data_IF_270346765329
#
_entry.id   IF_270346765329
#
_cell.length_a   1.000
_cell.length_b   1.000
_cell.length_c   1.000
_cell.angle_alpha   90.00
_cell.angle_beta   90.00
_cell.angle_gamma   90.00
#
_symmetry.space_group_name_H-M   'P 1'
#
loop_
_entity.id
_entity.type
_entity.pdbx_description
1 polymer ?
#
# COMPACT_ATOMS: atom_id res chain seq x y z
N UNK A 1 6.74 14.35 -21.36
CA UNK A 1 5.20 14.48 -20.14
C UNK A 1 4.85 12.56 -20.56
N UNK A 2 4.88 11.60 -20.11
CA UNK A 2 5.04 10.08 -20.06
C UNK A 2 3.63 9.56 -20.20
N UNK A 3 3.71 8.58 -21.31
CA UNK A 3 2.26 7.65 -21.65
C UNK A 3 1.88 7.46 -20.13
N UNK A 4 2.81 7.61 -18.78
CA UNK A 4 2.00 6.99 -17.64
C UNK A 4 0.72 7.62 -17.06
N UNK A 5 0.92 8.67 -17.11
CA UNK A 5 -0.01 9.45 -16.59
C UNK A 5 -1.85 9.35 -17.14
N UNK A 6 -1.84 8.65 -18.19
CA UNK A 6 -3.04 8.23 -19.02
C UNK A 6 -3.25 6.83 -18.88
N UNK A 7 -3.05 5.89 -18.00
CA UNK A 7 -3.00 5.01 -17.62
C UNK A 7 -3.88 4.30 -16.57
N UNK A 8 -3.84 5.35 -15.61
CA UNK A 8 -4.81 5.41 -14.50
C UNK A 8 -6.07 6.48 -14.52
N UNK A 9 -6.88 5.84 -15.58
CA UNK A 9 -7.64 6.72 -15.50
C UNK A 9 -8.94 5.94 -14.84
N UNK A 10 -10.44 6.94 -14.98
CA UNK A 10 -11.60 6.02 -14.45
C UNK A 10 -11.50 4.94 -14.56
N UNK A 11 -11.68 4.64 -15.71
CA UNK A 11 -11.73 3.08 -16.14
C UNK A 11 -11.13 2.26 -15.34
N UNK A 12 -9.98 2.08 -15.05
CA UNK A 12 -8.67 1.38 -14.78
C UNK A 12 -9.18 1.50 -13.25
N UNK A 13 -9.84 2.39 -12.48
CA UNK A 13 -9.93 2.47 -10.92
C UNK A 13 -11.73 1.67 -10.81
N UNK A 14 -12.66 1.83 -11.73
CA UNK A 14 -14.06 0.92 -11.84
C UNK A 14 -13.46 -0.34 -12.12
N UNK A 15 -12.34 -0.75 -13.23
CA UNK A 15 -12.08 -2.31 -13.64
C UNK A 15 -11.64 -3.25 -12.06
N UNK A 16 -10.72 -2.36 -11.50
CA UNK A 16 -10.02 -2.84 -10.17
C UNK A 16 -10.85 -2.63 -8.84
N UNK A 17 -12.09 -2.02 -8.91
CA UNK A 17 -12.70 -2.06 -7.65
C UNK A 17 -12.35 -1.01 -6.67
N UNK A 18 -11.20 -0.04 -7.29
CA UNK A 18 -10.12 1.28 -6.35
C UNK A 18 -11.18 2.22 -6.31
N UNK A 19 -11.97 2.32 -7.25
CA UNK A 19 -12.85 3.40 -7.05
C UNK A 19 -13.77 4.29 -5.58
N UNK A 20 -13.81 3.00 -4.41
CA UNK A 20 -14.53 3.42 -3.59
C UNK A 20 -14.00 3.22 -2.38
N UNK A 21 -14.55 3.68 -1.16
CA UNK A 21 -13.83 3.49 0.06
C UNK A 21 -13.78 1.76 0.69
N UNK A 22 -12.65 0.87 0.41
CA UNK A 22 -12.26 -0.42 0.78
C UNK A 22 -12.27 -0.43 2.21
N UNK A 23 -13.03 -1.20 2.89
CA UNK A 23 -12.34 -1.93 3.92
C UNK A 23 -11.38 -1.90 4.64
N UNK A 24 -10.65 -2.30 3.83
CA UNK A 24 -8.83 -2.71 4.29
C UNK A 24 -8.00 -1.83 4.41
N UNK A 25 -8.38 -0.08 4.24
CA UNK A 25 -8.27 1.26 4.03
C UNK A 25 -8.38 1.58 5.57
N UNK A 26 -9.12 0.90 6.38
CA UNK A 26 -9.41 1.23 7.70
C UNK A 26 -8.66 0.45 8.76
N UNK A 27 -8.25 -0.74 8.17
CA UNK A 27 -7.16 -1.43 8.83
C UNK A 27 -5.79 -0.54 8.33
N UNK A 28 -5.55 -0.69 7.09
CA UNK A 28 -3.98 0.00 6.95
C UNK A 28 -3.71 1.37 7.51
N UNK A 29 -4.85 2.26 8.05
CA UNK A 29 -5.05 3.55 8.77
C UNK A 29 -4.74 2.99 10.23
N UNK A 30 -5.44 1.97 10.74
CA UNK A 30 -4.98 1.45 11.91
C UNK A 30 -3.79 1.23 12.39
N UNK A 31 -3.35 0.28 11.33
CA UNK A 31 -1.35 -0.32 11.01
C UNK A 31 -0.45 1.27 11.46
N UNK A 32 -0.70 2.27 10.63
CA UNK A 32 -0.57 3.12 10.69
C UNK A 32 -0.13 3.72 11.62
N UNK A 33 -1.54 4.11 12.65
CA UNK A 33 -1.46 4.57 14.05
C UNK A 33 -0.51 3.46 15.02
N UNK A 34 -0.34 2.64 15.05
CA UNK A 34 -0.30 1.60 16.17
C UNK A 34 1.43 1.38 15.82
N UNK A 35 1.84 1.40 14.47
CA UNK A 35 3.34 0.96 14.17
C UNK A 35 4.24 2.14 13.34
N UNK A 36 3.65 3.70 13.87
CA UNK A 36 4.22 4.69 13.12
C UNK A 36 3.93 5.27 14.78
N UNK A 37 5.06 6.38 14.77
CA UNK A 37 5.33 7.91 15.47
C UNK A 37 4.78 8.85 15.28
N UNK A 38 3.53 9.01 14.63
CA UNK A 38 2.62 9.76 13.84
C UNK A 38 2.95 10.82 12.65
N UNK A 39 2.42 11.64 11.93
CA UNK A 39 2.81 12.55 11.03
C UNK A 39 3.38 13.76 10.88
N UNK A 40 3.74 14.87 10.10
CA UNK A 40 2.35 14.30 9.17
C UNK A 40 2.72 13.43 8.23
N UNK A 41 1.44 13.16 7.77
CA UNK A 41 1.38 11.56 6.79
C UNK A 41 1.48 11.87 5.27
N UNK A 42 2.33 11.00 4.65
CA UNK A 42 1.78 10.45 3.40
C UNK A 42 1.49 9.68 2.81
N UNK A 43 0.39 9.89 1.82
CA UNK A 43 0.35 8.50 0.96
C UNK A 43 0.32 8.78 -0.18
N UNK A 44 1.38 7.96 -0.88
CA UNK A 44 2.48 7.99 -2.10
C UNK A 44 1.69 7.23 -2.96
N UNK A 45 1.32 7.32 -3.90
CA UNK A 45 0.56 6.85 -4.99
C UNK A 45 -1.05 6.74 -4.10
N UNK A 46 -1.49 7.96 -3.97
CA UNK A 46 -2.56 7.89 -3.34
C UNK A 46 -4.62 7.76 -3.98
N UNK A 47 -3.87 7.69 -5.35
CA UNK A 47 -5.16 7.06 -6.17
C UNK A 47 -6.10 8.23 -5.91
N UNK A 48 -7.48 7.97 -5.99
CA UNK A 48 -8.55 8.69 -5.82
C UNK A 48 -8.88 9.49 -4.54
N UNK A 49 -8.08 8.89 -2.93
CA UNK A 49 -7.58 9.74 -2.09
C UNK A 49 -8.37 9.35 -0.88
N UNK A 50 -9.02 8.18 -0.60
CA UNK A 50 -9.57 7.59 0.24
C UNK A 50 -8.71 7.12 1.40
N UNK A 51 -7.73 6.49 1.37
CA UNK A 51 -6.40 6.51 2.23
C UNK A 51 -6.02 7.84 2.68
N UNK A 52 -5.33 8.52 2.49
CA UNK A 52 -5.25 10.09 2.18
C UNK A 52 -6.01 10.94 3.24
N UNK A 53 -7.57 10.58 2.87
CA UNK A 53 -8.98 11.30 3.73
C UNK A 53 -8.41 10.46 5.17
N UNK A 54 -8.14 9.51 5.03
CA UNK A 54 -8.53 8.80 6.59
C UNK A 54 -6.81 9.39 7.43
N UNK A 55 -5.63 9.47 6.82
CA UNK A 55 -4.84 9.66 7.17
C UNK A 55 -4.82 11.33 8.00
N UNK A 56 -5.50 12.22 6.99
CA UNK A 56 -5.77 13.25 7.29
C UNK A 56 -6.98 13.44 8.86
N UNK A 57 -7.96 12.68 9.20
CA UNK A 57 -8.33 12.34 10.43
C UNK A 57 -7.13 11.89 11.32
N UNK A 58 -5.99 11.85 11.14
CA UNK A 58 -4.97 11.59 12.58
C UNK A 58 -4.48 12.61 12.53
N UNK A 59 -4.29 13.48 11.92
CA UNK A 59 -3.16 14.73 11.66
C UNK A 59 -2.69 15.36 10.16
N UNK A 60 -1.63 16.33 9.70
CA UNK A 60 -1.59 17.09 9.06
C UNK A 60 -1.28 15.81 7.76
N UNK A 61 -1.96 15.64 6.62
CA UNK A 61 -1.48 14.71 5.53
C UNK A 61 -1.97 15.41 3.96
N UNK A 62 -0.79 14.64 3.37
CA UNK A 62 -0.68 15.23 2.27
C UNK A 62 -0.54 13.92 1.28
N UNK A 63 -1.23 13.60 -0.35
CA UNK A 63 -0.94 12.76 -1.19
C UNK A 63 -0.49 12.98 -2.22
N UNK A 64 0.70 12.14 -2.54
CA UNK A 64 1.09 11.88 -4.35
C UNK A 64 0.60 11.21 -5.05
N UNK A 65 0.45 11.59 -6.29
CA UNK A 65 -0.33 10.88 -7.16
C UNK A 65 0.23 11.32 -8.75
N UNK A 66 0.33 10.20 -9.24
CA UNK A 66 0.89 10.40 -10.74
C UNK A 66 -0.05 11.05 -12.09
N UNK A 67 -1.08 10.23 -12.00
CA UNK A 67 -2.26 10.59 -13.11
C UNK A 67 -3.01 11.80 -12.27
N UNK A 68 -3.41 12.75 -13.23
CA UNK A 68 -4.08 14.19 -13.11
C UNK A 68 -5.59 13.50 -12.19
N UNK A 69 -6.00 12.70 -13.23
CA UNK A 69 -7.86 12.35 -12.95
C UNK A 69 -7.85 11.94 -11.64
N UNK A 70 -6.60 10.80 -11.09
CA UNK A 70 -6.78 10.42 -9.61
C UNK A 70 -6.46 11.68 -8.66
N UNK A 71 -5.90 12.11 -8.73
CA UNK A 71 -5.12 13.64 -8.15
C UNK A 71 -6.03 14.48 -7.96
N UNK A 72 -7.28 14.55 -9.41
CA UNK A 72 -8.49 15.98 -9.17
C UNK A 72 -9.59 15.02 -8.20
N UNK A 73 -9.81 13.67 -8.44
CA UNK A 73 -10.73 12.85 -7.61
C UNK A 73 -10.26 12.77 -5.97
N UNK A 74 -9.31 12.70 -5.97
CA UNK A 74 -8.68 12.73 -4.72
C UNK A 74 -8.48 13.97 -3.92
N UNK A 75 -8.57 15.19 -4.36
CA UNK A 75 -8.64 16.38 -3.71
C UNK A 75 -10.00 16.91 -3.60
N UNK A 76 -11.30 16.23 -4.20
CA UNK A 76 -12.55 16.49 -3.87
C UNK A 76 -12.54 15.26 -3.09
N UNK A 77 -11.92 14.22 -2.09
CA UNK A 77 -12.53 13.19 -1.90
C UNK A 77 -12.05 13.40 -0.92
N UNK A 78 -10.55 14.20 -0.34
CA UNK A 78 -9.78 14.39 0.75
C UNK A 78 -9.39 15.98 1.19
N UNK A 79 -10.63 16.63 0.57
CA UNK A 79 -10.34 18.23 1.14
C UNK A 79 -9.47 19.11 2.76
N UNK A 80 -9.29 18.09 3.70
CA UNK A 80 -8.21 18.37 4.57
C UNK A 80 -6.72 17.82 4.04
N UNK A 81 -6.59 17.25 3.01
CA UNK A 81 -5.32 16.99 2.80
C UNK A 81 -4.65 18.26 1.71
N UNK A 82 -3.43 17.76 1.27
CA UNK A 82 -2.61 18.78 0.41
C UNK A 82 -2.14 17.70 -0.95
N UNK A 83 -3.12 17.73 -2.09
CA UNK A 83 -2.52 16.73 -3.22
C UNK A 83 -1.81 17.21 -3.80
N UNK A 84 -0.20 16.53 -4.11
CA UNK A 84 0.02 16.76 -5.69
C UNK A 84 0.38 15.91 -6.21
N UNK A 85 0.85 16.30 -7.90
CA UNK A 85 1.16 15.22 -8.84
C UNK A 85 2.46 15.54 -9.17
N UNK A 86 3.66 16.63 -8.65
CA UNK A 86 4.59 16.98 -8.47
C UNK A 86 5.57 16.39 -7.13
N UNK A 87 6.55 15.37 -7.80
CA UNK A 87 6.96 15.21 -6.24
C UNK A 87 8.49 16.03 -5.80
N UNK A 88 8.65 17.04 -6.43
CA UNK A 88 9.71 18.10 -6.17
C UNK A 88 8.83 18.87 -5.13
N UNK A 89 7.53 18.97 -4.87
CA UNK A 89 6.87 19.70 -3.53
C UNK A 89 6.53 18.76 -2.39
N UNK A 90 7.65 17.50 -2.32
CA UNK A 90 7.39 16.76 -1.05
C UNK A 90 8.87 17.22 -0.21
N UNK A 91 8.58 17.99 0.57
CA UNK A 91 10.29 18.71 1.42
C UNK A 91 10.69 17.23 2.22
N UNK A 92 12.08 17.81 2.28
CA UNK A 92 13.38 16.73 3.25
C UNK A 92 12.66 16.59 4.25
N UNK A 93 12.52 15.44 5.07
CA UNK A 93 12.34 15.27 6.07
C UNK A 93 11.10 15.96 6.65
N UNK A 94 9.56 16.23 6.05
CA UNK A 94 8.93 16.72 6.06
C UNK A 94 7.79 15.47 7.33
N UNK A 95 7.79 14.48 6.47
CA UNK A 95 7.13 13.20 6.97
C UNK A 95 7.48 12.64 8.38
N UNK A 96 6.49 12.27 8.75
CA UNK A 96 6.78 11.01 10.11
C UNK A 96 6.13 9.67 9.96
N UNK A 97 5.34 9.46 8.92
CA UNK A 97 4.97 8.63 8.42
C UNK A 97 4.30 8.76 6.51
N UNK A 98 4.77 7.55 6.11
CA UNK A 98 4.43 7.28 4.77
C UNK A 98 3.56 6.10 4.43
N UNK A 99 2.49 6.11 3.64
CA UNK A 99 1.73 4.82 3.28
C UNK A 99 2.26 4.72 1.42
N UNK A 100 2.61 3.33 1.74
CA UNK A 100 2.43 3.11 -0.18
C UNK A 100 2.22 2.11 -0.77
N UNK A 101 0.87 1.57 -0.70
CA UNK A 101 -0.41 0.71 -1.05
C UNK A 101 -0.71 0.22 -2.79
N UNK A 102 0.18 -0.73 -3.03
CA UNK A 102 -0.26 -1.13 -4.05
C UNK A 102 0.59 -0.30 -5.01
N UNK A 103 2.05 -0.23 -5.17
CA UNK A 103 2.33 1.27 -5.70
C UNK A 103 4.02 0.47 -6.20
N UNK A 104 4.66 0.02 -5.85
CA UNK A 104 6.24 -0.36 -6.30
C UNK A 104 6.03 -1.82 -6.92
N UNK A 105 4.75 -2.45 -6.98
CA UNK A 105 4.87 -3.36 -8.06
C UNK A 105 4.13 -2.90 -9.41
N UNK A 106 4.09 -2.16 -9.17
CA UNK A 106 4.03 -1.32 -10.73
C UNK A 106 5.35 -0.60 -11.13
N UNK A 107 6.58 -0.32 -10.81
CA UNK A 107 7.63 0.91 -11.27
C UNK A 107 8.70 -0.78 -11.02
N UNK A 108 9.38 -0.94 -12.08
CA UNK A 108 10.72 -1.46 -12.81
C UNK A 108 11.88 -1.17 -11.22
N UNK A 109 12.70 -2.06 -11.29
CA UNK A 109 13.60 -2.03 -10.03
C UNK A 109 14.29 -0.23 -10.06
N UNK A 110 14.99 -0.05 -11.23
CA UNK A 110 15.27 1.33 -11.36
C UNK A 110 14.68 2.69 -10.85
N UNK A 111 13.36 2.45 -11.34
CA UNK A 111 12.24 3.28 -10.88
C UNK A 111 11.67 2.85 -9.20
N UNK A 112 11.90 1.54 -8.71
CA UNK A 112 11.70 1.46 -7.52
C UNK A 112 12.65 2.21 -6.47
N UNK A 113 14.46 1.94 -6.86
CA UNK A 113 15.11 2.55 -6.50
C UNK A 113 15.57 4.09 -6.25
N UNK A 114 14.77 4.44 -7.01
CA UNK A 114 14.66 5.93 -7.05
C UNK A 114 13.60 6.86 -6.52
N UNK A 115 12.34 5.98 -5.94
CA UNK A 115 11.11 5.90 -5.26
C UNK A 115 11.62 5.67 -3.85
N UNK A 116 12.64 4.53 -4.08
CA UNK A 116 12.57 4.38 -2.14
C UNK A 116 13.54 5.28 -1.49
N UNK A 117 14.63 5.84 -2.62
CA UNK A 117 15.79 7.05 -2.30
C UNK A 117 15.17 8.12 -2.05
N UNK A 118 13.85 8.52 -2.82
CA UNK A 118 12.80 9.69 -2.46
C UNK A 118 12.42 9.70 -1.11
N UNK A 119 11.58 8.69 -0.76
CA UNK A 119 11.38 8.21 0.32
C UNK A 119 12.08 8.32 1.23
N UNK A 120 13.14 8.22 1.56
CA UNK A 120 14.67 7.92 2.16
C UNK A 120 14.56 9.90 3.05
N UNK A 121 14.56 10.50 1.53
CA UNK A 121 14.75 11.90 1.58
C UNK A 121 13.70 12.82 2.65
N UNK A 122 12.26 12.50 1.91
CA UNK A 122 10.53 13.29 2.54
C UNK A 122 10.56 12.37 3.89
N UNK A 123 10.56 11.23 4.44
CA UNK A 123 10.73 10.78 5.65
C UNK A 123 11.76 11.46 6.51
N UNK A 124 11.16 12.05 7.75
CA UNK A 124 12.02 12.84 8.93
C UNK A 124 12.94 11.06 9.12
N UNK A 125 14.01 11.53 9.91
CA UNK A 125 15.30 10.50 10.53
C UNK A 125 14.35 9.96 11.88
N UNK A 126 13.64 8.67 11.73
CA UNK A 126 13.26 7.68 12.54
C UNK A 126 11.91 7.57 11.73
N UNK A 127 11.19 8.86 10.83
CA UNK A 127 10.35 7.98 10.44
C UNK A 127 9.84 6.29 9.54
N UNK A 128 8.67 6.50 9.68
CA UNK A 128 8.38 5.38 8.94
C UNK A 128 7.10 4.96 7.78
N UNK A 129 7.11 4.08 7.18
CA UNK A 129 6.64 3.50 5.73
C UNK A 129 6.09 2.26 6.45
N UNK A 130 4.61 2.21 5.71
CA UNK A 130 3.65 1.04 5.82
C UNK A 130 3.43 0.71 3.98
N UNK A 131 4.10 0.15 3.45
CA UNK A 131 4.15 -0.79 2.35
C UNK A 131 3.26 -1.56 2.17
N UNK A 132 2.54 -1.98 1.12
CA UNK A 132 1.65 -3.38 0.47
C UNK A 132 2.12 -3.46 -0.45
N UNK A 133 2.67 -4.86 -0.86
CA UNK A 133 2.47 -5.07 -2.05
C UNK A 133 2.01 -6.58 -2.32
N UNK A 134 1.66 -6.90 -3.97
CA UNK A 134 0.86 -8.68 -3.94
C UNK A 134 1.88 -9.25 -3.51
N UNK A 135 1.73 -10.80 -3.14
CA UNK A 135 2.81 -11.31 -2.90
C UNK A 135 2.75 -12.38 -3.86
N UNK A 136 3.04 -12.93 -5.08
CA UNK A 136 2.83 -14.00 -5.73
C UNK A 136 3.11 -15.31 -5.22
N UNK A 137 4.12 -15.63 -4.25
CA UNK A 137 4.45 -16.29 -3.28
C UNK A 137 2.75 -17.27 -2.13
N UNK A 138 2.69 -16.16 -2.21
CA UNK A 138 0.82 -15.60 -0.96
C UNK A 138 -0.10 -16.83 -1.09
N UNK A 139 -1.05 -16.99 -0.11
CA UNK A 139 -1.74 -17.68 -0.18
C UNK A 139 -3.11 -17.63 -1.14
N UNK A 140 -3.12 -15.95 -0.97
CA UNK A 140 -4.15 -15.90 -2.40
C UNK A 140 -3.59 -16.54 -3.64
N UNK A 141 -2.51 -16.02 -4.10
CA UNK A 141 -2.20 -16.58 -5.69
C UNK A 141 -2.06 -18.19 -5.55
N UNK A 142 -2.20 -18.87 -4.59
CA UNK A 142 -2.58 -20.40 -4.16
C UNK A 142 -3.25 -20.98 -4.79
N UNK A 143 -5.04 -19.76 -4.20
CA UNK A 143 -6.08 -20.34 -4.12
C UNK A 143 -6.71 -19.97 -4.99
N UNK A 144 -6.72 -18.93 -5.63
CA UNK A 144 -6.71 -17.98 -6.87
C UNK A 144 -6.77 -19.21 -8.73
N UNK A 145 -5.14 -19.65 -8.21
CA UNK A 145 -4.48 -19.89 -9.58
C UNK A 145 -4.61 -19.08 -10.49
N UNK A 146 -4.48 -18.74 -11.82
CA UNK A 146 -4.42 -17.36 -13.21
C UNK A 146 -5.41 -16.20 -12.40
N UNK A 147 -6.29 -16.57 -11.80
CA UNK A 147 -7.61 -15.29 -12.07
C UNK A 147 -7.40 -14.73 -10.57
N UNK A 148 -5.93 -14.78 -10.40
CA UNK A 148 -5.41 -14.06 -8.87
C UNK A 148 -4.95 -12.90 -9.30
N UNK A 149 -5.63 -11.56 -8.27
CA UNK A 149 -5.20 -9.86 -8.45
C UNK A 149 -4.11 -9.79 -9.15
N UNK A 150 -3.20 -10.40 -8.57
CA UNK A 150 -1.60 -9.78 -9.02
C UNK A 150 -1.43 -9.75 -10.62
N UNK A 151 -2.03 -11.12 -11.27
CA UNK A 151 -1.80 -11.48 -12.39
C UNK A 151 -3.35 -10.51 -13.16
N UNK A 152 -4.01 -10.18 -12.56
CA UNK A 152 -5.65 -9.64 -13.15
C UNK A 152 -5.26 -8.44 -13.82
N UNK A 153 -3.81 -7.84 -13.23
CA UNK A 153 -3.77 -5.90 -13.56
C UNK A 153 -2.44 -5.87 -14.93
N UNK A 154 -2.32 -6.08 -15.63
CA UNK A 154 -1.14 -5.29 -16.78
C UNK A 154 -0.19 -4.93 -16.57
N UNK A 155 -0.63 -3.97 -15.60
CA UNK A 155 0.27 -3.33 -14.94
C UNK A 155 1.53 -3.63 -13.69
N UNK A 156 1.18 -4.45 -13.36
CA UNK A 156 1.73 -5.03 -12.40
C UNK A 156 2.95 -5.91 -12.80
N UNK A 157 3.90 -4.99 -13.56
CA UNK A 157 5.39 -5.56 -14.12
C UNK A 157 6.50 -5.87 -13.21
N UNK A 158 6.03 -5.49 -11.94
CA UNK A 158 7.21 -5.92 -10.82
C UNK A 158 6.89 -6.98 -9.46
N UNK A 159 6.42 -8.06 -9.75
CA UNK A 159 6.02 -8.88 -8.95
C UNK A 159 6.91 -9.56 -8.03
N UNK A 160 7.31 -9.58 -7.00
CA UNK A 160 8.29 -10.26 -6.09
C UNK A 160 7.47 -10.91 -4.76
N UNK A 161 8.27 -12.27 -4.29
CA UNK A 161 7.94 -12.66 -3.60
C UNK A 161 8.06 -12.12 -2.20
N UNK A 162 7.53 -12.37 -1.04
CA UNK A 162 8.05 -11.75 0.55
C UNK A 162 9.33 -11.26 0.72
N UNK A 163 9.96 -12.72 0.83
CA UNK A 163 11.28 -12.75 0.68
C UNK A 163 11.89 -11.63 0.43
N UNK A 164 11.62 -11.95 -1.27
CA UNK A 164 12.74 -10.42 -2.14
C UNK A 164 12.60 -8.99 -1.94
N UNK A 165 11.08 -8.96 -1.68
CA UNK A 165 10.58 -7.14 -1.28
C UNK A 165 11.63 -7.10 -0.04
N UNK A 166 11.54 -8.07 0.91
CA UNK A 166 12.32 -7.51 2.53
C UNK A 166 13.54 -7.24 2.03
N UNK A 167 14.60 -8.17 1.28
CA UNK A 167 15.43 -8.47 0.59
C UNK A 167 15.89 -5.81 0.06
N UNK A 168 14.71 -6.53 -0.99
CA UNK A 168 14.95 -5.13 -1.92
C UNK A 168 15.02 -3.96 -0.89
N UNK A 169 14.19 -4.36 -0.03
CA UNK A 169 13.92 -2.70 0.82
C UNK A 169 15.39 -2.71 1.79
N UNK A 170 15.34 -3.67 2.47
CA UNK A 170 16.69 -3.35 3.68
C UNK A 170 17.95 -3.34 2.66
N UNK A 171 18.34 -3.72 1.76
CA UNK A 171 19.47 -3.12 0.64
C UNK A 171 19.35 -1.85 0.21
N UNK A 172 18.16 -1.27 0.55
CA UNK A 172 17.44 0.05 -0.08
C UNK A 172 17.82 1.43 1.37
N UNK A 173 18.36 0.42 2.64
CA UNK A 173 18.72 1.16 3.39
C UNK A 173 17.70 1.62 4.51
N UNK A 174 16.85 0.48 4.30
CA UNK A 174 15.16 0.79 5.19
C UNK A 174 15.55 -0.48 6.54
N UNK A 175 14.82 0.09 7.79
CA UNK A 175 15.07 -1.10 9.02
C UNK A 175 13.46 -1.99 8.34
N UNK A 176 13.39 -3.25 8.63
CA UNK A 176 11.91 -3.93 8.37
C UNK A 176 11.68 -4.18 9.79
N UNK A 177 10.65 -3.25 10.82
CA UNK A 177 10.26 -3.10 12.17
C UNK A 177 9.13 -4.66 12.24
N UNK A 178 8.41 -4.50 11.54
CA UNK A 178 7.15 -5.58 11.30
C UNK A 178 7.19 -6.09 9.79
N UNK A 179 6.82 -7.01 9.82
CA UNK A 179 6.31 -7.96 8.06
C UNK A 179 5.27 -8.68 8.55
N UNK A 180 3.82 -8.54 7.48
CA UNK A 180 3.44 -10.05 7.82
C UNK A 180 2.28 -9.81 6.55
N UNK A 181 1.09 -10.14 6.55
CA UNK A 181 -0.12 -10.28 5.34
C UNK A 181 -0.79 -9.67 5.63
N UNK A 182 -1.93 -8.93 4.54
CA UNK A 182 -3.23 -8.35 4.84
C UNK A 182 -4.17 -9.26 4.70
N UNK A 183 -4.26 -10.64 4.24
CA UNK A 183 -5.47 -11.31 5.07
C UNK A 183 -5.62 -12.05 3.40
N UNK A 184 -6.98 -12.44 3.02
CA UNK A 184 -7.69 -12.71 2.28
C UNK A 184 -9.13 -11.70 2.36
N UNK A 185 -8.67 -10.91 1.20
CA UNK A 185 -10.13 -10.27 0.77
C UNK A 185 -10.92 -10.63 -0.26
N UNK A 186 -10.81 -11.17 -1.15
CA UNK A 186 -11.51 -11.38 -2.18
C UNK A 186 -11.92 -13.11 -2.15
N UNK A 187 -12.79 -13.30 -1.08
CA UNK A 187 -13.03 -14.54 -0.88
C UNK A 187 -14.61 -14.53 -1.11
N UNK A 188 -15.03 -15.66 -1.64
CA UNK A 188 -14.45 -17.46 -1.80
C UNK A 188 -13.55 -17.79 -2.77
N UNK A 189 -12.00 -18.42 -2.45
CA UNK A 189 -11.01 -19.01 -3.28
C UNK A 189 -11.69 -20.88 -3.26
N UNK A 190 -11.56 -20.88 -3.88
CA UNK A 190 -11.52 -22.57 -4.42
C UNK A 190 -12.43 -22.53 -4.59
N UNK A 191 -12.88 -24.54 -4.56
CA UNK A 191 -13.80 -25.37 -4.40
C UNK A 191 -14.73 -25.51 -3.46
N UNK A 192 -14.18 -24.93 -2.61
CA UNK A 192 -15.24 -25.35 -1.06
C UNK A 192 -16.18 -24.50 -1.09
N UNK A 193 -17.77 -24.96 -0.05
CA UNK A 193 -18.88 -23.99 -0.15
C UNK A 193 -18.52 -22.79 0.20
N UNK A 194 -19.04 -22.07 -0.20
CA UNK A 194 -18.86 -20.60 0.29
C UNK A 194 -18.70 -20.09 1.47
N UNK A 195 -19.49 -20.67 2.71
CA UNK A 195 -19.88 -20.96 3.73
C UNK A 195 -18.73 -21.18 4.67
N UNK A 196 -18.04 -22.22 4.14
CA UNK A 196 -16.67 -23.09 5.11
C UNK A 196 -15.50 -21.83 4.57
N UNK A 197 -15.12 -22.10 3.14
CA UNK A 197 -13.98 -21.12 2.70
C UNK A 197 -14.17 -19.46 3.60
N UNK A 198 -15.48 -18.99 3.66
CA UNK A 198 -15.83 -17.48 4.54
C UNK A 198 -15.33 -17.58 6.15
N UNK A 199 -15.32 -18.97 6.49
CA UNK A 199 -15.08 -19.16 7.76
C UNK A 199 -13.64 -19.32 8.13
N UNK A 200 -13.41 -20.57 7.07
CA UNK A 200 -11.48 -20.61 7.18
C UNK A 200 -10.90 -19.51 6.81
N UNK A 201 -10.85 -18.25 6.32
CA UNK A 201 -10.19 -17.84 5.33
C UNK A 201 -10.39 -16.29 6.13
N UNK A 202 -11.65 -16.31 6.51
CA UNK A 202 -12.31 -14.84 6.84
C UNK A 202 -12.04 -14.46 8.25
N UNK A 203 -11.99 -15.43 9.43
CA UNK A 203 -11.94 -15.38 10.07
C UNK A 203 -10.52 -14.70 10.88
N UNK A 204 -9.29 -15.53 10.35
CA UNK A 204 -8.56 -15.02 11.10
C UNK A 204 -7.64 -14.03 10.24
N UNK A 205 -8.87 -13.27 8.94
CA UNK A 205 -8.21 -11.80 7.98
C UNK A 205 -9.16 -10.78 9.21
N UNK A 206 -10.47 -11.13 9.54
CA UNK A 206 -11.39 -10.42 10.56
C UNK A 206 -10.75 -9.84 12.15
N UNK A 207 -9.84 -10.90 12.45
CA UNK A 207 -9.14 -11.50 13.93
C UNK A 207 -8.66 -10.24 13.89
N UNK A 208 -7.51 -9.78 12.96
CA UNK A 208 -6.96 -8.98 12.53
C UNK A 208 -7.25 -7.51 11.84
N UNK A 209 -8.15 -7.53 11.50
CA UNK A 209 -9.14 -6.28 11.10
C UNK A 209 -9.33 -5.68 12.28
N UNK A 210 -9.98 -6.38 12.98
CA UNK A 210 -10.83 -6.13 14.21
C UNK A 210 -10.14 -5.43 15.72
N UNK A 211 -8.30 -6.31 15.46
CA UNK A 211 -7.60 -6.15 16.44
C UNK A 211 -6.75 -4.36 15.83
N UNK A 212 -7.01 -4.33 14.83
CA UNK A 212 -5.73 -3.31 14.06
C UNK A 212 -4.60 -3.77 14.25
N UNK A 213 -4.17 -5.01 14.57
CA UNK A 213 -2.69 -5.37 14.65
C UNK A 213 -2.09 -6.20 13.30
N UNK A 214 -0.92 -5.90 13.01
CA UNK A 214 -0.24 -7.27 11.73
C UNK A 214 -0.09 -8.54 12.76
N UNK A 215 -1.01 -9.39 12.52
CA UNK A 215 -0.52 -10.77 13.36
C UNK A 215 -0.68 -11.75 12.57
N UNK A 216 -1.09 -11.33 10.99
CA UNK A 216 -0.56 -12.84 10.10
C UNK A 216 0.55 -12.49 9.29
N UNK A 217 1.30 -13.93 9.26
CA UNK A 217 2.41 -14.30 9.25
C UNK A 217 2.55 -14.14 7.31
N UNK A 218 3.87 -13.64 6.26
CA UNK A 218 3.93 -13.47 5.64
C UNK A 218 4.18 -14.70 5.07
N UNK A 219 2.76 -14.41 3.73
CA UNK A 219 2.88 -15.88 2.71
C UNK A 219 1.21 -16.57 3.09
N UNK A 220 0.52 -15.75 4.08
CA UNK A 220 -0.72 -16.40 4.33
C UNK A 220 -1.92 -15.73 4.13
N UNK A 221 -1.64 -14.64 3.30
CA UNK A 221 -2.55 -13.76 2.68
C UNK A 221 -2.41 -13.23 0.92
N UNK A 222 -2.81 -12.79 0.87
CA UNK A 222 -2.75 -12.05 -0.64
C UNK A 222 -1.52 -10.90 -1.17
N UNK A 223 -1.12 -10.28 -0.04
CA UNK A 223 -0.05 -9.20 -0.08
C UNK A 223 1.30 -9.11 1.17
N UNK A 224 2.10 -8.53 0.78
CA UNK A 224 2.77 -8.72 1.65
C UNK A 224 2.74 -7.27 2.24
N UNK A 225 3.15 -7.28 3.63
CA UNK A 225 2.80 -5.65 4.17
C UNK A 225 4.13 -5.47 4.94
N UNK A 226 4.83 -5.11 5.16
CA UNK A 226 5.55 -4.27 5.76
C UNK A 226 5.86 -2.86 6.50
N UNK A 227 5.77 -2.73 7.59
CA UNK A 227 6.53 -1.10 8.55
C UNK A 227 7.52 -1.51 8.35
N UNK A 228 8.16 -0.35 7.39
CA UNK A 228 9.73 0.30 7.69
C UNK A 228 9.83 1.69 8.56
N UNK A 229 10.87 1.27 8.83
CA UNK A 229 11.79 3.04 9.31
C UNK A 229 12.79 2.61 8.82
N UNK A 230 12.96 4.81 8.57
CA UNK A 230 14.35 5.26 7.86
C UNK A 230 15.03 4.91 9.43
N UNK A 231 16.88 4.57 9.40
CA UNK A 231 17.09 5.10 10.34
C UNK A 231 17.58 6.19 10.78
N UNK A 232 17.82 6.75 12.09
CA UNK A 232 18.14 7.59 12.25
C UNK A 232 19.10 8.90 11.90
N UNK A 233 20.08 7.74 11.50
CA UNK A 233 21.62 8.20 10.82
C UNK A 233 21.69 7.29 9.71
N UNK A 234 22.24 8.15 8.64
CA UNK A 234 22.09 7.40 7.12
C UNK A 234 22.65 8.33 6.04
#
# INVERSE_FOLDING_TARGET
MSSESTQYDEQYYQANGQADDRPALRWYTSLVRRYTDGGPYLDFGCGTGHLVRRLSALGPAAGFEVSEYSARTARANAPGATITTDPDALEDGAFGALTAIHVLEHLDDATADRTLAAWRRILRPGGHALVVMPDPEGRGRRLAGGDWMGFADPTHINLKPHAQWREFLTARGFLVEREGTDGLWDVPYGRLPKLLDAARYAVPAFAQFLSGRLVLRPGRGESSVFVLRRPDHG
#
